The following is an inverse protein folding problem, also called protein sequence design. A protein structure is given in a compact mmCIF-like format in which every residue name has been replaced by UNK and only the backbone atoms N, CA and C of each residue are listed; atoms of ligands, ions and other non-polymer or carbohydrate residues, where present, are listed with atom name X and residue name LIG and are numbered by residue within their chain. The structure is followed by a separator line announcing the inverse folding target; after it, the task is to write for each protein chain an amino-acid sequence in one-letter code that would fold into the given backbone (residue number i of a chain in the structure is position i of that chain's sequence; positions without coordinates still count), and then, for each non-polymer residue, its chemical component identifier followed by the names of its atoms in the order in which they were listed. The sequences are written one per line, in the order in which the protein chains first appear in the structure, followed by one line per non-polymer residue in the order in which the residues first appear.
data_IF_264349724563
#
_entry.id   IF_264349724563
#
_cell.length_a   1.000
_cell.length_b   1.000
_cell.length_c   1.000
_cell.angle_alpha   90.00
_cell.angle_beta   90.00
_cell.angle_gamma   90.00
#
_symmetry.space_group_name_H-M   'P 1'
#
loop_
_entity.id
_entity.type
_entity.pdbx_description
1 polymer ?
#
# COMPACT_ATOMS: atom_id res chain seq x y z
N UNK A 1 -15.70 9.86 15.78
CA UNK A 1 -16.63 9.70 16.50
C UNK A 1 -17.12 11.32 17.17
N UNK A 2 -15.86 11.01 18.20
CA UNK A 2 -16.62 12.27 19.43
C UNK A 2 -15.96 14.11 19.10
N UNK A 3 -15.26 13.75 17.74
CA UNK A 3 -14.86 14.76 17.28
C UNK A 3 -16.07 14.92 16.15
N UNK A 4 -16.47 14.37 15.59
CA UNK A 4 -17.42 14.22 14.16
C UNK A 4 -18.25 15.55 14.37
N UNK A 5 -18.34 16.34 13.18
CA UNK A 5 -19.40 17.75 13.14
C UNK A 5 -20.98 17.16 13.15
N UNK A 6 -22.07 17.73 13.74
CA UNK A 6 -23.35 17.38 14.09
C UNK A 6 -23.95 17.71 12.34
N UNK A 7 -23.03 18.39 11.34
CA UNK A 7 -23.52 18.61 9.82
C UNK A 7 -22.88 17.66 9.23
N UNK A 8 -22.38 16.59 10.01
CA UNK A 8 -22.23 15.13 8.76
C UNK A 8 -23.08 14.17 8.37
N UNK A 9 -23.20 14.12 7.21
CA UNK A 9 -24.17 13.30 6.63
C UNK A 9 -23.46 11.45 6.99
N UNK A 10 -22.70 11.75 6.41
CA UNK A 10 -21.54 10.15 6.28
C UNK A 10 -20.53 9.99 7.42
N UNK A 11 -20.10 9.19 7.54
CA UNK A 11 -19.21 8.50 7.98
C UNK A 11 -18.51 7.51 8.12
N UNK A 12 -17.32 7.36 7.43
CA UNK A 12 -16.32 6.50 6.93
C UNK A 12 -15.25 6.26 8.11
N UNK A 13 -15.13 4.56 8.37
CA UNK A 13 -14.30 4.46 9.18
C UNK A 13 -13.29 3.23 9.16
N UNK A 14 -11.89 3.45 8.78
CA UNK A 14 -11.01 2.36 8.37
C UNK A 14 -11.15 1.87 10.37
N UNK A 15 -11.25 0.33 10.16
CA UNK A 15 -11.18 -0.62 10.74
C UNK A 15 -10.02 -1.34 10.80
N UNK A 16 -9.14 -1.46 11.58
CA UNK A 16 -7.66 -2.02 11.77
C UNK A 16 -7.27 -2.56 12.73
N UNK A 17 -7.38 -4.46 12.49
CA UNK A 17 -6.74 -5.49 13.54
C UNK A 17 -5.56 -5.48 13.54
N UNK A 18 -4.67 -6.07 15.20
CA UNK A 18 -3.29 -5.87 15.47
C UNK A 18 -3.39 -7.84 15.75
N UNK A 19 -4.72 -8.30 16.66
CA UNK A 19 -4.73 -9.23 17.41
C UNK A 19 -6.19 -9.77 17.00
N UNK A 20 -6.09 -11.30 17.17
CA UNK A 20 -7.42 -11.94 17.40
C UNK A 20 -8.34 -11.20 18.17
N UNK A 21 -9.92 -10.95 17.90
CA UNK A 21 -11.03 -10.46 18.89
C UNK A 21 -10.75 -9.05 18.60
N UNK A 22 -9.75 -8.04 18.21
CA UNK A 22 -9.85 -6.85 18.16
C UNK A 22 -11.36 -6.47 17.73
N UNK A 23 -12.15 -6.82 16.83
CA UNK A 23 -13.34 -6.45 16.43
C UNK A 23 -14.60 -6.87 17.44
N UNK A 24 -14.25 -7.96 18.35
CA UNK A 24 -15.47 -8.25 18.78
C UNK A 24 -16.04 -6.92 19.75
N UNK A 25 -14.95 -5.86 20.61
CA UNK A 25 -15.40 -4.63 21.20
C UNK A 25 -16.17 -3.79 19.62
N UNK A 26 -15.34 -3.48 19.00
CA UNK A 26 -15.96 -2.99 18.19
C UNK A 26 -17.78 -3.44 17.52
N UNK A 27 -17.61 -4.69 17.26
CA UNK A 27 -18.40 -5.09 16.36
C UNK A 27 -19.83 -4.84 17.44
N UNK A 28 -19.70 -4.60 19.04
CA UNK A 28 -20.76 -4.55 19.98
C UNK A 28 -20.75 -2.75 19.80
N UNK A 29 -20.58 -2.10 19.56
CA UNK A 29 -20.46 -0.65 19.76
C UNK A 29 -20.88 -0.31 18.39
N UNK A 30 -20.17 -0.12 17.36
CA UNK A 30 -20.23 0.38 16.53
C UNK A 30 -21.32 -0.41 15.71
N UNK A 31 -22.56 0.32 14.93
CA UNK A 31 -23.64 0.11 13.70
C UNK A 31 -23.66 1.18 12.12
N UNK A 32 -23.21 0.00 11.10
CA UNK A 32 -22.51 0.32 10.19
C UNK A 32 -24.12 -0.05 9.25
N UNK A 33 -23.91 1.15 8.05
CA UNK A 33 -24.87 0.60 6.89
C UNK A 33 -24.32 0.20 5.92
N UNK A 34 -23.10 -0.20 5.43
CA UNK A 34 -22.22 -0.21 4.65
C UNK A 34 -20.80 -0.87 5.59
N UNK A 35 -20.97 -2.40 4.98
CA UNK A 35 -19.17 -3.01 5.65
C UNK A 35 -18.49 -3.38 3.99
N UNK A 36 -17.17 -2.42 3.96
CA UNK A 36 -16.37 -2.87 2.76
C UNK A 36 -15.27 -4.17 3.38
N UNK A 37 -15.16 -5.30 2.72
CA UNK A 37 -13.66 -6.11 2.85
C UNK A 37 -12.72 -5.72 1.95
N UNK A 38 -11.77 -5.02 2.09
CA UNK A 38 -11.26 -4.53 0.70
C UNK A 38 -10.43 -5.75 0.49
N UNK A 39 -9.42 -6.17 1.45
CA UNK A 39 -9.37 -7.48 1.31
C UNK A 39 -8.52 -8.09 2.32
N UNK A 40 -7.80 -9.61 2.20
CA UNK A 40 -7.61 -10.31 3.17
C UNK A 40 -5.73 -10.18 3.06
N UNK A 41 -4.48 -9.80 3.39
CA UNK A 41 -3.21 -9.69 3.11
C UNK A 41 -2.56 -10.24 4.36
N UNK A 42 -1.55 -10.93 4.37
CA UNK A 42 -0.49 -11.53 5.57
C UNK A 42 0.16 -10.70 6.00
N UNK A 43 -0.50 -9.78 6.56
CA UNK A 43 -0.04 -8.46 7.40
C UNK A 43 -0.31 -9.06 8.91
N UNK A 44 0.90 -8.58 9.99
CA UNK A 44 0.72 -9.11 11.22
C UNK A 44 0.14 -10.52 11.30
N UNK A 45 1.40 -11.48 10.67
CA UNK A 45 1.21 -12.42 10.90
C UNK A 45 1.77 -13.16 12.06
N UNK A 46 2.52 -12.22 12.43
CA UNK A 46 3.43 -12.62 13.95
C UNK A 46 1.81 -12.97 15.19
N UNK A 47 1.36 -11.85 14.76
CA UNK A 47 -0.45 -12.01 15.78
C UNK A 47 -0.87 -12.86 15.74
N UNK A 48 -1.41 -13.03 14.57
CA UNK A 48 -2.62 -13.58 14.10
C UNK A 48 -2.28 -14.79 13.89
N UNK A 49 -1.07 -15.36 13.65
CA UNK A 49 -0.44 -17.13 13.32
C UNK A 49 -1.15 -17.44 11.96
N UNK A 50 -2.13 -17.18 11.44
CA UNK A 50 -2.12 -17.08 10.41
C UNK A 50 -3.48 -16.63 9.37
N UNK A 51 -3.41 -16.55 7.75
CA UNK A 51 -4.42 -15.89 7.24
C UNK A 51 -6.04 -15.86 7.25
N UNK A 52 -6.05 -17.13 7.69
CA UNK A 52 -7.63 -17.64 8.17
C UNK A 52 -7.70 -17.22 9.24
N UNK A 53 -6.79 -16.56 10.17
CA UNK A 53 -7.19 -16.15 11.54
C UNK A 53 -7.19 -14.54 11.47
N UNK A 54 -7.20 -13.75 10.49
CA UNK A 54 -6.83 -12.78 10.14
C UNK A 54 -8.09 -12.41 9.26
N UNK A 55 -8.64 -13.42 8.48
CA UNK A 55 -9.91 -13.49 7.41
C UNK A 55 -10.68 -13.58 8.77
N UNK A 56 -11.10 -14.38 9.61
CA UNK A 56 -12.00 -14.34 10.64
C UNK A 56 -11.99 -13.16 11.13
N UNK A 57 -11.14 -12.66 12.06
CA UNK A 57 -11.14 -11.61 12.91
C UNK A 57 -12.02 -9.95 11.86
N UNK A 58 -11.70 -10.20 10.77
CA UNK A 58 -11.89 -9.03 10.21
C UNK A 58 -13.34 -9.15 9.65
N UNK A 59 -13.88 -10.32 9.19
CA UNK A 59 -15.37 -10.59 9.32
C UNK A 59 -16.45 -10.64 10.14
N UNK A 60 -15.69 -10.61 11.39
CA UNK A 60 -16.33 -10.27 13.00
C UNK A 60 -17.37 -8.57 12.42
N UNK A 61 -16.39 -7.91 12.30
CA UNK A 61 -17.19 -6.67 11.99
C UNK A 61 -18.44 -6.89 10.83
N UNK A 62 -18.99 -7.99 10.23
CA UNK A 62 -20.14 -8.15 9.71
C UNK A 62 -21.98 -7.73 10.81
N UNK A 63 -20.88 -8.75 11.90
CA UNK A 63 -22.05 -8.23 13.16
C UNK A 63 -22.40 -7.20 13.65
N UNK A 64 -21.66 -6.04 13.13
CA UNK A 64 -22.14 -4.65 13.33
C UNK A 64 -23.39 -4.40 11.99
N UNK A 65 -23.27 -4.94 10.96
CA UNK A 65 -23.89 -4.10 10.13
C UNK A 65 -25.46 -4.28 10.35
N UNK A 66 -26.54 -3.34 9.78
CA UNK A 66 -27.60 -3.18 9.89
C UNK A 66 -28.76 -4.02 9.38
N UNK A 67 -27.87 -4.02 8.24
CA UNK A 67 -28.70 -5.05 6.88
C UNK A 67 -27.42 -5.78 6.42
N UNK A 68 -27.33 -7.22 6.41
CA UNK A 68 -26.84 -8.13 6.33
C UNK A 68 -26.25 -8.45 4.84
N UNK A 69 -27.10 -7.60 3.71
CA UNK A 69 -27.02 -7.31 2.50
C UNK A 69 -25.95 -6.84 1.81
N UNK A 70 -25.62 -5.32 2.80
CA UNK A 70 -25.02 -4.15 2.42
C UNK A 70 -23.33 -4.83 2.95
N UNK A 71 -23.10 -5.85 2.53
CA UNK A 71 -21.59 -6.84 2.91
C UNK A 71 -20.92 -6.54 1.62
N UNK A 72 -19.77 -5.82 0.97
CA UNK A 72 -18.94 -6.09 -0.25
C UNK A 72 -17.97 -6.32 0.34
N UNK A 73 -17.58 -7.41 -1.11
CA UNK A 73 -16.32 -8.22 -0.57
C UNK A 73 -15.50 -7.87 -1.02
N UNK A 74 -14.39 -7.25 -1.06
CA UNK A 74 -13.51 -6.98 -2.46
C UNK A 74 -12.64 -7.94 -2.82
N UNK A 75 -12.80 -9.11 -2.26
CA UNK A 75 -11.76 -10.31 -2.96
C UNK A 75 -12.52 -11.40 -4.07
N UNK A 76 -13.71 -10.84 -4.38
CA UNK A 76 -14.30 -11.42 -5.55
C UNK A 76 -14.55 -10.24 -6.27
N UNK A 77 -13.88 -9.00 -6.32
CA UNK A 77 -13.68 -8.65 -7.77
C UNK A 77 -12.47 -8.84 -8.30
N UNK A 78 -12.71 -9.16 -9.53
CA UNK A 78 -11.59 -9.44 -10.39
C UNK A 78 -11.18 -8.05 -11.08
N UNK A 79 -10.45 -7.35 -10.53
CA UNK A 79 -9.57 -6.14 -11.45
C UNK A 79 -8.47 -6.12 -10.53
N UNK A 80 -7.38 -5.48 -11.66
CA UNK A 80 -5.71 -5.73 -11.05
C UNK A 80 -5.33 -4.45 -10.95
N UNK A 81 -6.06 -3.33 -11.81
CA UNK A 81 -5.87 -2.44 -11.35
C UNK A 81 -6.22 -2.06 -9.80
N UNK A 82 -5.51 -1.10 -9.49
CA UNK A 82 -5.71 -0.78 -7.60
C UNK A 82 -6.79 0.36 -7.97
N UNK A 83 -6.41 1.33 -8.35
CA UNK A 83 -7.55 2.49 -8.99
C UNK A 83 -8.97 2.26 -9.10
N UNK A 84 -9.08 1.54 -10.56
CA UNK A 84 -10.40 0.80 -11.05
C UNK A 84 -11.25 0.26 -9.87
N UNK A 85 -9.84 -1.08 -8.96
CA UNK A 85 -10.16 -2.00 -8.01
C UNK A 85 -11.20 -0.86 -6.56
N UNK A 86 -10.56 0.16 -6.04
CA UNK A 86 -11.14 0.94 -5.19
C UNK A 86 -12.48 1.95 -5.66
N UNK A 87 -12.53 2.25 -6.80
CA UNK A 87 -13.56 2.76 -7.54
C UNK A 87 -15.07 2.03 -7.55
N UNK A 88 -14.52 0.75 -8.42
CA UNK A 88 -15.39 -0.45 -7.77
C UNK A 88 -16.26 -0.52 -6.51
N UNK A 89 -15.45 -0.40 -5.24
CA UNK A 89 -15.63 -0.80 -4.34
C UNK A 89 -16.67 0.41 -3.67
N UNK A 90 -16.40 1.82 -3.88
CA UNK A 90 -16.93 3.39 -3.82
C UNK A 90 -18.31 2.98 -4.61
N UNK A 91 -18.63 2.75 -6.07
CA UNK A 91 -19.48 2.56 -6.35
C UNK A 91 -20.37 1.55 -5.97
N UNK A 92 -20.16 0.10 -5.81
CA UNK A 92 -20.73 -0.57 -4.76
C UNK A 92 -21.61 0.10 -3.84
N UNK A 93 -20.42 0.50 -2.73
CA UNK A 93 -20.96 1.37 -1.57
C UNK A 93 -22.04 2.19 -1.98
N UNK A 94 -21.96 3.44 -2.65
CA UNK A 94 -22.95 4.68 -3.12
C UNK A 94 -24.31 3.77 -3.40
N UNK A 95 -24.24 3.05 -4.50
CA UNK A 95 -24.96 1.76 -4.37
C UNK A 95 -26.23 1.33 -3.76
N UNK A 96 -25.73 1.37 -2.70
CA UNK A 96 -26.19 0.70 -1.33
C UNK A 96 -26.86 1.53 -0.84
N UNK A 97 -26.44 2.70 -0.36
CA UNK A 97 -26.99 3.85 0.20
C UNK A 97 -27.52 5.11 -0.55
N UNK A 98 -27.85 4.38 -1.81
CA UNK A 98 -28.97 5.43 -3.06
C UNK A 98 -28.60 6.38 -2.68
N UNK A 99 -27.20 6.57 -2.63
CA UNK A 99 -26.57 8.17 -3.25
C UNK A 99 -26.53 8.61 -4.61
N UNK A 100 -27.08 8.90 -5.45
CA UNK A 100 -27.30 9.33 -6.63
C UNK A 100 -26.30 10.53 -7.19
N UNK A 101 -25.34 9.82 -7.18
CA UNK A 101 -24.26 11.01 -7.23
C UNK A 101 -23.29 10.31 -8.68
N UNK A 102 -22.83 10.79 -9.54
CA UNK A 102 -21.59 10.43 -10.38
C UNK A 102 -20.32 10.70 -9.39
N UNK A 103 -19.90 9.48 -9.77
CA UNK A 103 -18.20 9.60 -8.92
C UNK A 103 -16.99 10.39 -9.81
N UNK A 104 -16.69 11.96 -9.67
CA UNK A 104 -16.08 12.28 -10.70
C UNK A 104 -14.47 11.89 -9.52
N UNK A 105 -13.53 11.22 -10.76
CA UNK A 105 -11.69 11.21 -9.83
C UNK A 105 -11.08 12.40 -10.19
N UNK A 106 -11.68 13.44 -10.81
CA UNK A 106 -10.68 14.22 -11.27
C UNK A 106 -10.57 15.17 -10.15
N UNK A 107 -10.80 14.95 -8.76
CA UNK A 107 -11.10 16.04 -7.44
C UNK A 107 -10.04 15.21 -6.53
N UNK A 108 -9.59 13.93 -6.75
CA UNK A 108 -9.14 12.84 -6.05
C UNK A 108 -7.75 12.89 -5.83
N UNK A 109 -7.13 13.82 -4.82
CA UNK A 109 -5.40 13.66 -4.90
C UNK A 109 -5.38 13.27 -3.62
N UNK A 110 -4.53 11.41 -4.05
CA UNK A 110 -4.01 10.87 -2.87
C UNK A 110 -3.92 11.46 -1.88
N UNK A 111 -3.97 10.63 -0.61
CA UNK A 111 -2.75 10.90 0.66
C UNK A 111 -1.32 11.03 0.55
N UNK A 112 -0.81 11.41 0.85
CA UNK A 112 0.62 11.62 1.07
C UNK A 112 1.15 10.59 1.32
N UNK A 113 2.02 10.10 0.39
CA UNK A 113 2.90 8.39 0.13
C UNK A 113 1.89 7.50 -0.84
N UNK A 114 1.00 7.74 -0.83
CA UNK A 114 -0.02 7.12 -1.62
C UNK A 114 -0.31 6.95 -2.96
N UNK A 115 0.75 7.19 -3.91
CA UNK A 115 0.77 7.15 -5.18
C UNK A 115 1.06 8.53 -5.76
N UNK A 116 1.17 9.70 -5.10
CA UNK A 116 1.23 10.52 -5.43
C UNK A 116 2.81 10.93 -6.75
N UNK A 117 2.31 11.46 -7.70
CA UNK A 117 3.10 11.81 -8.44
C UNK A 117 3.84 13.40 -8.36
N UNK A 118 5.29 13.46 -8.51
CA UNK A 118 5.91 14.62 -8.25
C UNK A 118 6.35 14.85 -9.05
N UNK A 119 6.31 15.97 -10.58
CA UNK A 119 6.97 16.37 -11.60
C UNK A 119 8.55 16.82 -11.01
N UNK A 120 9.68 16.46 -11.40
CA UNK A 120 11.33 16.48 -11.69
C UNK A 120 12.31 16.84 -12.75
N UNK A 121 12.47 17.45 -13.00
CA UNK A 121 13.06 17.10 -14.16
C UNK A 121 12.38 16.70 -15.57
N UNK A 122 12.77 16.00 -16.29
CA UNK A 122 12.19 15.34 -17.52
C UNK A 122 10.96 14.35 -16.67
N UNK A 123 11.81 13.41 -15.78
CA UNK A 123 10.94 12.40 -15.28
C UNK A 123 10.60 12.71 -14.12
N UNK A 124 9.88 12.22 -13.15
CA UNK A 124 8.96 12.37 -12.05
C UNK A 124 9.27 11.37 -11.19
N UNK A 125 9.10 12.08 -9.82
CA UNK A 125 9.25 10.74 -8.79
C UNK A 125 7.60 10.45 -8.02
N UNK A 126 7.83 8.61 -8.13
CA UNK A 126 6.32 8.21 -7.59
C UNK A 126 6.15 7.66 -6.34
N UNK A 127 5.79 8.46 -5.30
CA UNK A 127 5.22 8.50 -3.93
C UNK A 127 4.24 7.17 -3.68
N UNK A 128 4.66 6.55 -3.16
CA UNK A 128 4.36 5.02 -2.44
C UNK A 128 4.67 4.92 -1.04
N UNK A 129 4.99 5.77 -0.64
CA UNK A 129 5.90 5.55 1.38
C UNK A 129 5.48 5.32 1.94
N UNK A 130 4.24 5.31 2.29
CA UNK A 130 3.37 5.16 3.32
C UNK A 130 3.63 4.10 3.94
N UNK A 131 3.52 2.74 3.80
CA UNK A 131 3.89 1.58 4.05
C UNK A 131 3.98 0.60 2.73
N UNK A 132 4.26 -0.84 3.09
CA UNK A 132 4.80 -1.68 2.07
C UNK A 132 4.26 -3.04 2.60
N UNK A 133 3.75 -4.18 2.06
CA UNK A 133 3.73 -5.53 1.96
C UNK A 133 3.93 -5.99 1.00
N UNK A 134 4.35 -7.13 1.21
CA UNK A 134 4.99 -8.00 -0.56
C UNK A 134 3.91 -7.56 -1.62
N UNK A 135 2.76 -7.91 -1.44
CA UNK A 135 1.43 -7.77 -1.69
C UNK A 135 1.41 -6.23 -2.80
N UNK A 136 1.55 -5.45 -1.36
CA UNK A 136 1.06 -4.08 -2.21
C UNK A 136 2.64 -3.62 -3.25
N UNK A 137 3.91 -4.18 -2.42
CA UNK A 137 4.89 -3.46 -3.54
C UNK A 137 4.71 -3.95 -4.67
N UNK A 138 4.58 -4.96 -4.99
CA UNK A 138 4.31 -6.11 -6.61
C UNK A 138 3.27 -5.28 -7.06
N UNK A 139 2.20 -5.23 -6.76
CA UNK A 139 1.06 -4.10 -7.29
C UNK A 139 1.01 -3.07 -7.54
N UNK A 140 1.53 -2.13 -6.67
CA UNK A 140 1.43 -0.90 -7.19
C UNK A 140 3.39 -1.01 -8.06
N UNK A 141 3.93 -1.38 -8.28
CA UNK A 141 4.87 -1.22 -8.58
C UNK A 141 4.69 -1.72 -10.41
N UNK A 142 4.13 -3.04 -10.72
CA UNK A 142 3.75 -3.01 -11.57
C UNK A 142 2.42 -2.51 -12.17
N UNK A 143 2.31 -1.50 -11.83
CA UNK A 143 1.19 -0.55 -13.00
C UNK A 143 2.27 0.16 -13.75
N UNK A 144 3.62 0.57 -13.24
CA UNK A 144 4.29 1.11 -14.32
C UNK A 144 5.34 0.29 -15.18
N UNK A 145 6.02 0.91 -16.17
CA UNK A 145 6.52 0.28 -17.34
C UNK A 145 7.84 0.07 -16.56
N UNK A 146 8.33 -0.89 -16.87
CA UNK A 146 9.89 -1.75 -16.36
C UNK A 146 11.12 -0.51 -16.97
N UNK A 147 11.19 -0.80 -18.24
CA UNK A 147 11.52 0.02 -18.80
C UNK A 147 12.29 1.74 -18.68
N UNK A 148 10.77 2.92 -18.00
CA UNK A 148 10.60 3.74 -17.82
C UNK A 148 10.97 4.12 -16.31
N UNK A 149 10.87 3.11 -15.38
CA UNK A 149 10.42 3.42 -13.84
C UNK A 149 11.76 2.47 -13.20
N UNK A 150 12.45 3.15 -12.62
CA UNK A 150 13.52 2.56 -11.94
C UNK A 150 12.66 2.57 -9.91
N UNK A 151 12.75 1.57 -9.26
CA UNK A 151 12.69 1.13 -8.23
C UNK A 151 13.35 1.39 -6.83
N UNK A 152 13.15 2.22 -5.98
CA UNK A 152 13.93 2.40 -4.83
C UNK A 152 12.88 1.86 -3.66
N UNK A 153 13.48 0.59 -3.06
CA UNK A 153 12.69 -0.11 -2.14
C UNK A 153 13.15 -0.05 -0.77
N UNK A 154 12.43 0.32 0.43
CA UNK A 154 12.52 -0.04 1.61
C UNK A 154 12.17 -0.79 2.22
N UNK A 155 12.50 -1.51 3.65
CA UNK A 155 12.36 -2.51 3.86
C UNK A 155 10.78 -2.68 4.32
N UNK A 156 10.27 -4.11 4.19
CA UNK A 156 9.01 -4.24 4.57
C UNK A 156 8.95 -4.50 6.07
N UNK A 157 8.07 -4.26 6.88
CA UNK A 157 7.83 -4.41 8.41
C UNK A 157 6.37 -5.29 8.38
N UNK A 158 6.56 -5.84 9.73
CA UNK A 158 5.80 -7.37 10.36
C UNK A 158 5.65 -8.48 9.90
N UNK A 159 6.41 -9.14 9.22
CA UNK A 159 6.33 -10.24 8.51
C UNK A 159 6.75 -11.60 9.03
N UNK A 160 7.05 -10.88 9.87
CA UNK A 160 7.84 -12.15 11.53
C UNK A 160 8.86 -13.21 10.72
N UNK A 161 9.17 -14.13 11.11
CA UNK A 161 9.79 -15.38 10.36
C UNK A 161 9.99 -15.12 8.91
N UNK A 162 9.42 -14.90 8.50
CA UNK A 162 8.75 -15.41 6.88
C UNK A 162 9.93 -13.67 6.39
N UNK A 163 10.09 -13.19 7.06
CA UNK A 163 10.47 -12.02 6.29
C UNK A 163 11.69 -11.99 5.08
N UNK A 164 12.52 -12.97 5.69
CA UNK A 164 13.36 -13.02 4.86
C UNK A 164 13.45 -13.42 3.41
N UNK A 165 12.48 -14.76 2.98
CA UNK A 165 11.39 -15.16 2.25
C UNK A 165 10.89 -14.29 1.57
N UNK A 166 9.89 -13.65 1.97
CA UNK A 166 9.11 -12.84 1.58
C UNK A 166 9.52 -11.61 0.58
N UNK A 167 11.15 -10.79 1.71
CA UNK A 167 12.03 -10.22 1.16
C UNK A 167 12.19 -10.58 -0.42
N UNK A 168 12.65 -11.64 -0.95
CA UNK A 168 13.23 -12.30 -1.49
C UNK A 168 12.51 -12.75 -2.65
N UNK A 169 11.18 -13.27 -2.81
CA UNK A 169 10.35 -13.28 -3.61
C UNK A 169 10.15 -11.91 -4.07
N UNK A 170 9.61 -11.28 -3.27
CA UNK A 170 9.44 -9.81 -4.15
C UNK A 170 10.36 -9.31 -4.99
N UNK A 171 11.39 -9.25 -4.68
CA UNK A 171 12.71 -9.17 -5.62
C UNK A 171 12.77 -9.89 -6.93
N UNK A 172 12.26 -11.05 -6.66
CA UNK A 172 12.38 -12.16 -7.98
C UNK A 172 11.11 -12.12 -8.63
N UNK A 173 10.16 -11.42 -8.40
CA UNK A 173 9.22 -10.88 -8.72
C UNK A 173 9.06 -9.55 -9.63
N UNK A 174 9.98 -8.59 -9.04
CA UNK A 174 10.20 -7.47 -9.54
C UNK A 174 11.26 -7.39 -10.42
N UNK A 175 11.85 -8.58 -10.83
CA UNK A 175 13.51 -8.34 -11.59
C UNK A 175 13.74 -7.77 -12.56
N UNK A 176 12.61 -8.02 -13.47
CA UNK A 176 12.49 -7.36 -14.74
C UNK A 176 12.85 -5.22 -14.71
N UNK A 177 12.92 -5.10 -13.26
CA UNK A 177 13.06 -3.56 -13.37
C UNK A 177 14.52 -3.29 -12.85
N UNK A 178 14.91 -2.13 -12.95
CA UNK A 178 16.15 -1.75 -12.00
C UNK A 178 15.54 -1.29 -11.00
N UNK A 179 16.06 -2.12 -9.49
CA UNK A 179 16.09 -1.79 -8.24
C UNK A 179 17.01 -1.53 -7.85
N UNK A 180 17.01 -0.47 -6.64
CA UNK A 180 17.81 -0.05 -5.84
C UNK A 180 17.01 -0.43 -4.65
N UNK A 181 17.40 -0.61 -3.61
CA UNK A 181 17.30 -1.59 -1.92
C UNK A 181 18.03 -0.98 -1.16
N UNK A 182 17.46 -0.81 0.25
CA UNK A 182 18.14 -0.35 1.40
C UNK A 182 17.15 -0.88 2.27
N UNK A 183 18.07 -0.72 3.59
CA UNK A 183 17.23 -1.79 4.85
C UNK A 183 18.16 -3.06 4.85
N UNK A 184 17.72 -3.42 6.37
CA UNK A 184 18.57 -4.63 6.64
C UNK A 184 18.32 -5.94 6.06
N UNK A 185 17.13 -6.27 5.90
CA UNK A 185 16.33 -6.84 5.79
C UNK A 185 16.58 -7.57 4.11
N UNK A 186 16.51 -6.61 3.52
CA UNK A 186 17.21 -6.66 1.86
C UNK A 186 18.72 -6.87 1.72
N UNK A 187 19.48 -6.41 2.72
CA UNK A 187 20.96 -6.67 3.09
C UNK A 187 20.87 -7.95 2.79
N UNK A 188 20.49 -8.37 3.99
CA UNK A 188 20.54 -10.20 3.56
C UNK A 188 20.57 -10.98 3.02
N UNK A 189 19.19 -10.60 1.93
CA UNK A 189 18.87 -11.11 1.09
C UNK A 189 19.01 -10.96 -0.34
N UNK A 190 20.08 -9.96 -0.50
CA UNK A 190 20.82 -8.77 -1.71
C UNK A 190 21.10 -10.11 -2.53
N UNK A 191 22.18 -10.76 -2.17
CA UNK A 191 22.73 -11.51 -2.81
C UNK A 191 22.41 -12.78 -3.19
N UNK A 192 20.96 -13.27 -2.74
CA UNK A 192 20.03 -14.57 -2.76
C UNK A 192 19.24 -14.02 -4.07
N UNK A 193 18.97 -12.72 -4.67
CA UNK A 193 18.04 -12.10 -5.59
C UNK A 193 18.45 -12.42 -6.84
N UNK A 194 17.71 -13.18 -7.52
CA UNK A 194 17.47 -13.57 -8.92
C UNK A 194 17.92 -12.28 -10.36
N UNK A 195 18.26 -11.03 -9.73
CA UNK A 195 18.30 -10.01 -10.29
C UNK A 195 19.80 -9.17 -10.97
N UNK A 196 20.17 -9.15 -12.29
CA UNK A 196 21.06 -8.27 -12.43
C UNK A 196 21.38 -7.02 -12.47
N UNK A 197 19.72 -6.14 -12.24
CA UNK A 197 20.01 -4.75 -12.23
C UNK A 197 19.57 -4.56 -10.82
N UNK A 198 20.20 -5.62 -9.65
CA UNK A 198 19.88 -4.81 -8.34
C UNK A 198 21.03 -4.41 -7.89
N UNK A 199 20.72 -2.83 -6.81
CA UNK A 199 21.73 -2.49 -6.39
C UNK A 199 21.51 -2.57 -5.21
N UNK A 200 22.62 -2.32 -4.00
CA UNK A 200 22.07 -2.21 -3.07
C UNK A 200 22.56 -0.91 -2.11
N UNK A 201 22.15 0.29 -1.76
CA UNK A 201 23.04 1.29 -0.36
C UNK A 201 22.59 1.10 0.79
N UNK A 202 23.24 1.65 1.74
CA UNK A 202 23.23 1.76 3.04
C UNK A 202 22.53 2.96 3.80
N UNK A 203 21.43 3.73 3.50
CA UNK A 203 20.57 4.43 4.52
C UNK A 203 20.58 5.76 3.78
N UNK A 204 20.32 6.58 4.35
CA UNK A 204 20.70 8.01 3.60
C UNK A 204 21.66 8.90 3.80
N UNK A 205 22.79 8.39 3.78
CA UNK A 205 24.26 8.71 4.38
C UNK A 205 24.92 8.49 2.80
N UNK A 206 24.67 7.25 2.10
CA UNK A 206 24.85 6.41 0.93
C UNK A 206 23.89 6.42 -0.22
N UNK A 207 22.92 7.30 -0.06
CA UNK A 207 21.83 7.20 -1.33
C UNK A 207 22.42 8.02 -2.20
N UNK A 208 22.81 7.34 -3.57
CA UNK A 208 23.30 7.57 -4.93
C UNK A 208 22.39 8.66 -5.54
N UNK A 209 22.04 9.92 -4.66
CA UNK A 209 21.47 11.01 -5.04
C UNK A 209 22.04 11.48 -6.92
N UNK A 210 22.91 11.65 -6.96
CA UNK A 210 23.46 11.78 -8.29
C UNK A 210 22.57 11.14 -9.74
N UNK A 211 22.68 9.98 -9.43
CA UNK A 211 22.08 8.98 -10.19
C UNK A 211 21.05 9.40 -10.52
N UNK A 212 20.24 9.17 -9.48
CA UNK A 212 19.10 9.41 -9.39
C UNK A 212 18.43 10.96 -10.42
N UNK A 213 19.29 11.73 -9.69
CA UNK A 213 19.11 13.42 -10.67
C UNK A 213 19.58 13.36 -11.77
N UNK A 214 20.24 12.27 -12.62
CA UNK A 214 20.81 11.76 -13.85
C UNK A 214 19.33 11.34 -14.37
N UNK A 215 19.02 9.88 -14.13
CA UNK A 215 17.97 9.29 -14.37
C UNK A 215 16.48 10.26 -14.49
N UNK A 216 16.24 11.29 -13.87
CA UNK A 216 14.97 11.94 -13.62
C UNK A 216 15.52 13.10 -15.04
N UNK A 217 16.61 14.08 -15.20
CA UNK A 217 17.17 14.29 -16.31
C UNK A 217 17.05 13.35 -17.55
N UNK A 218 16.94 12.44 -17.85
CA UNK A 218 16.49 11.97 -18.85
C UNK A 218 15.66 11.16 -19.22
N UNK A 219 14.45 11.50 -18.22
CA UNK A 219 12.98 11.30 -17.61
C UNK A 219 12.52 10.23 -17.63
N UNK A 220 13.60 9.38 -16.82
CA UNK A 220 12.96 8.15 -15.88
C UNK A 220 12.24 8.63 -15.00
N UNK A 221 11.41 7.62 -14.22
CA UNK A 221 10.67 7.93 -13.08
C UNK A 221 11.36 6.97 -12.26
N UNK A 222 11.34 7.98 -10.76
CA UNK A 222 11.68 7.13 -9.84
C UNK A 222 10.31 6.50 -9.28
N UNK A 223 10.43 5.18 -8.62
CA UNK A 223 9.29 4.97 -7.47
C UNK A 223 9.37 4.43 -6.08
N UNK A 224 9.33 4.96 -5.06
CA UNK A 224 9.48 5.38 -3.94
C UNK A 224 8.61 3.86 -3.30
N UNK A 225 9.21 2.74 -2.35
CA UNK A 225 8.15 2.53 -1.26
C UNK A 225 9.13 1.41 -0.24
N UNK A 226 8.51 1.95 0.74
CA UNK A 226 9.35 1.23 1.95
C UNK A 226 7.96 0.81 3.12
N UNK A 227 8.62 0.13 3.84
CA UNK A 227 7.45 0.29 5.13
C UNK A 227 7.71 1.68 6.23
N UNK A 228 6.52 1.92 6.85
CA UNK A 228 6.85 3.25 7.65
C UNK A 228 8.09 3.39 8.56
N UNK A 229 8.50 2.35 8.65
CA UNK A 229 10.14 2.16 9.40
C UNK A 229 11.45 2.59 8.50
N UNK A 230 10.80 2.36 7.37
CA UNK A 230 11.93 2.91 6.37
C UNK A 230 11.95 4.21 5.87
N UNK A 231 11.27 4.98 6.68
CA UNK A 231 11.44 6.59 5.98
C UNK A 231 11.51 6.82 4.80
N UNK A 232 11.09 6.37 3.95
CA UNK A 232 11.31 6.22 2.40
C UNK A 232 11.26 8.01 1.88
N UNK A 233 10.31 8.41 2.30
CA UNK A 233 9.52 9.89 2.28
C UNK A 233 11.13 10.89 2.35
N UNK A 234 12.01 10.30 3.68
CA UNK A 234 13.33 11.32 3.30
C UNK A 234 14.38 11.08 2.31
N UNK A 235 14.33 10.19 1.70
CA UNK A 235 15.11 9.99 0.19
C UNK A 235 14.45 11.03 -0.67
N UNK A 236 12.73 11.25 -0.87
CA UNK A 236 12.31 11.86 -1.90
C UNK A 236 12.48 13.42 -1.42
N UNK A 237 12.70 13.46 -0.02
CA UNK A 237 12.93 14.95 0.43
C UNK A 237 14.83 15.30 0.06
N UNK A 238 15.34 14.45 -0.05
CA UNK A 238 16.59 14.69 -0.34
C UNK A 238 16.99 15.28 -1.78
N UNK A 239 16.01 14.61 -2.61
CA UNK A 239 15.90 14.84 -4.16
C UNK A 239 15.52 16.25 -4.35
N UNK A 240 14.05 16.97 -3.86
CA UNK A 240 13.72 17.66 -3.95
C UNK A 240 14.30 18.97 -3.83
N UNK A 241 14.78 18.46 -1.87
CA UNK A 241 15.53 20.22 -1.46
C UNK A 241 17.39 20.46 -1.78
N UNK A 242 17.49 20.68 -3.05
CA UNK A 242 18.55 21.19 -3.86
C UNK A 242 18.42 22.81 -3.95
#
# INVERSE_FOLDING_TARGET
ILSMPESAKFLVVECGARKQRDFEEISSILKCDVFILTGIAGNHLETFGSIKEIENTKLQLRHSLRNQANFIDGRIIQETNYERFNKLLVEQAISLINLEKEIHNDDFVPSSGRGNEIQLYEGKIIDHTYNASPHTMISTATNYDPKETILILGDMAELGDTEDKLHLSTLNELKEYQIFITGNIFKKVFSKADSKKLTYFQGITDFPKDIFVKLLKEGKNLYFKGSRSSKMENYIEALIND
#
